data_IF_027916494270
#
_entry.id   IF_027916494270
#
_cell.length_a   1.000
_cell.length_b   1.000
_cell.length_c   1.000
_cell.angle_alpha   90.00
_cell.angle_beta   90.00
_cell.angle_gamma   90.00
#
_symmetry.space_group_name_H-M   'P 1'
#
loop_
_entity.id
_entity.type
_entity.pdbx_description
1 polymer ?
#
# COMPACT_ATOMS: atom_id res chain seq x y z
N UNK A 1 -6.74 7.48 14.65
CA UNK A 1 -6.87 8.28 16.69
C UNK A 1 -8.34 8.30 16.19
N UNK A 2 -8.00 8.08 17.74
CA UNK A 2 -9.71 8.27 18.15
C UNK A 2 -9.72 9.12 19.47
N UNK A 3 -11.18 9.48 20.03
CA UNK A 3 -10.89 10.59 21.05
C UNK A 3 -11.39 9.00 22.17
N UNK A 4 -10.35 10.09 23.22
CA UNK A 4 -10.65 8.87 24.61
C UNK A 4 -11.60 9.06 25.10
N UNK A 5 -13.10 9.34 24.78
CA UNK A 5 -14.15 9.68 25.15
C UNK A 5 -15.49 8.60 24.28
N UNK A 6 -16.57 8.10 25.05
CA UNK A 6 -16.91 7.52 23.85
C UNK A 6 -17.95 8.34 22.70
N UNK A 7 -17.92 8.15 21.37
CA UNK A 7 -18.73 8.70 20.63
C UNK A 7 -20.36 8.24 20.30
N UNK A 8 -20.01 7.38 20.28
CA UNK A 8 -21.89 6.94 20.28
C UNK A 8 -22.52 6.40 21.22
N UNK A 9 -23.89 7.27 21.70
CA UNK A 9 -24.15 6.90 22.76
C UNK A 9 -25.76 6.37 22.04
N UNK A 10 -26.26 4.90 22.67
CA UNK A 10 -27.69 4.13 21.91
C UNK A 10 -28.50 5.12 23.24
N UNK A 11 -29.75 5.19 22.13
CA UNK A 11 -30.91 5.64 22.76
C UNK A 11 -31.35 4.64 23.50
N UNK A 12 -31.13 3.39 23.71
CA UNK A 12 -31.61 2.55 24.52
C UNK A 12 -30.79 2.50 25.48
N UNK A 13 -31.25 2.40 26.74
CA UNK A 13 -30.26 1.95 28.13
C UNK A 13 -29.47 1.28 28.38
N UNK A 14 -29.85 0.47 27.63
CA UNK A 14 -29.25 -1.07 28.03
C UNK A 14 -27.84 -1.45 27.38
N UNK A 15 -27.71 -0.32 26.53
CA UNK A 15 -26.41 -0.46 25.30
C UNK A 15 -25.32 -0.01 25.81
N UNK A 16 -24.21 -0.03 25.81
CA UNK A 16 -23.23 0.50 25.85
C UNK A 16 -22.75 1.23 25.11
N UNK A 17 -22.52 2.65 25.67
CA UNK A 17 -21.47 3.41 24.43
C UNK A 17 -20.51 3.36 24.10
N UNK A 18 -20.16 3.68 22.83
CA UNK A 18 -18.88 3.10 22.08
C UNK A 18 -18.05 4.16 21.64
N UNK A 19 -16.97 3.97 20.96
CA UNK A 19 -16.52 4.80 20.30
C UNK A 19 -15.82 4.52 18.61
N UNK A 20 -16.42 4.51 17.75
CA UNK A 20 -16.60 4.60 16.41
C UNK A 20 -16.14 5.41 15.59
N UNK A 21 -16.38 6.54 15.94
CA UNK A 21 -15.73 8.10 15.48
C UNK A 21 -14.18 7.80 15.01
N UNK A 22 -13.45 7.44 14.05
CA UNK A 22 -12.06 7.56 14.13
C UNK A 22 -11.14 8.27 13.20
N UNK A 23 -10.79 9.44 13.67
CA UNK A 23 -9.02 10.37 12.52
C UNK A 23 -8.27 9.47 11.95
N UNK A 24 -8.28 9.26 10.28
CA UNK A 24 -7.11 8.38 9.98
C UNK A 24 -6.21 9.66 9.16
N UNK A 25 -5.46 9.94 9.26
CA UNK A 25 -4.16 11.02 8.45
C UNK A 25 -3.42 10.01 8.04
N UNK A 26 -2.44 10.89 6.47
CA UNK A 26 -1.68 10.01 5.99
C UNK A 26 -1.31 11.09 5.53
N UNK A 27 0.44 10.80 5.45
CA UNK A 27 1.53 12.17 4.86
C UNK A 27 1.60 13.37 5.48
N UNK A 28 0.37 13.83 6.59
CA UNK A 28 0.50 14.87 6.96
C UNK A 28 1.79 15.45 8.19
N UNK A 29 2.25 16.45 7.59
CA UNK A 29 3.86 17.11 8.42
C UNK A 29 2.95 17.51 9.34
N UNK A 30 1.70 18.30 9.85
CA UNK A 30 1.24 18.73 10.78
C UNK A 30 1.65 18.31 12.35
N UNK A 31 1.56 19.09 13.27
CA UNK A 31 1.89 18.42 14.75
C UNK A 31 0.41 18.39 15.10
N UNK A 32 0.44 17.21 16.04
CA UNK A 32 -0.58 16.72 15.99
C UNK A 32 -1.12 17.51 17.48
N UNK A 33 -2.23 18.44 17.98
CA UNK A 33 -2.80 18.93 18.80
C UNK A 33 -3.46 18.65 19.93
N UNK A 34 -4.79 17.72 19.61
CA UNK A 34 -5.88 17.00 20.30
C UNK A 34 -6.66 16.77 19.32
N UNK A 35 -7.33 15.55 20.35
CA UNK A 35 -8.48 15.42 19.52
C UNK A 35 -9.74 15.62 20.60
N UNK A 36 -10.56 16.00 20.60
CA UNK A 36 -11.79 16.67 21.46
C UNK A 36 -13.48 16.34 20.95
N UNK A 37 -13.87 15.77 21.69
CA UNK A 37 -15.71 15.48 21.25
C UNK A 37 -16.52 16.82 21.49
N UNK A 38 -17.37 17.04 20.72
CA UNK A 38 -18.28 18.05 21.34
C UNK A 38 -19.42 17.52 21.43
N UNK A 39 -20.15 17.70 22.35
CA UNK A 39 -21.09 17.27 22.88
C UNK A 39 -22.17 17.96 21.72
N UNK A 40 -23.10 17.20 20.89
CA UNK A 40 -23.79 17.90 20.16
C UNK A 40 -26.03 17.17 21.13
N UNK A 41 -26.47 18.09 21.09
CA UNK A 41 -27.76 17.61 21.43
C UNK A 41 -28.68 17.21 20.70
N UNK A 42 -28.12 17.00 19.17
CA UNK A 42 -29.15 16.52 18.61
C UNK A 42 -28.97 15.23 17.68
N UNK A 43 -27.88 14.33 17.66
CA UNK A 43 -27.44 13.25 17.58
C UNK A 43 -27.17 11.91 18.66
N UNK A 44 -27.09 10.43 18.43
CA UNK A 44 -26.19 10.28 19.42
C UNK A 44 -25.19 9.55 18.85
N UNK A 45 -24.65 10.38 17.82
CA UNK A 45 -22.97 10.23 17.58
C UNK A 45 -22.57 12.06 18.32
N UNK A 46 -21.26 12.13 19.23
CA UNK A 46 -20.84 13.10 19.66
C UNK A 46 -19.82 13.16 18.35
N UNK A 47 -19.25 14.46 18.36
CA UNK A 47 -18.46 15.24 16.73
C UNK A 47 -17.01 15.13 17.55
N UNK A 48 -16.68 14.84 16.48
CA UNK A 48 -15.33 14.36 16.71
C UNK A 48 -14.20 15.66 16.10
N UNK A 49 -13.31 16.62 16.86
CA UNK A 49 -12.20 17.61 16.43
C UNK A 49 -11.63 17.19 16.18
N UNK A 50 -10.40 17.18 15.00
CA UNK A 50 -9.06 17.33 15.31
C UNK A 50 -8.62 18.79 14.97
N UNK A 51 -7.66 18.82 16.24
CA UNK A 51 -6.52 19.74 16.02
C UNK A 51 -5.20 19.61 15.64
N UNK A 52 -4.52 20.06 14.67
CA UNK A 52 -3.93 20.33 13.82
C UNK A 52 -3.00 21.70 14.04
N UNK A 53 -1.64 21.67 14.45
CA UNK A 53 -1.00 22.69 14.49
C UNK A 53 -0.18 23.15 13.00
N UNK A 54 0.38 24.38 13.07
CA UNK A 54 1.07 24.66 11.34
C UNK A 54 1.76 23.61 11.38
N UNK A 55 2.47 23.58 10.06
CA UNK A 55 3.59 22.34 9.25
C UNK A 55 4.79 22.78 9.61
N UNK A 56 5.74 22.15 10.34
CA UNK A 56 6.94 22.73 10.76
C UNK A 56 7.34 22.66 9.48
N UNK A 57 8.30 23.61 9.44
CA UNK A 57 8.98 24.14 8.10
C UNK A 57 9.85 23.79 8.10
N UNK A 58 9.47 22.44 7.12
CA UNK A 58 10.92 21.80 6.14
C UNK A 58 11.83 20.53 6.92
N UNK A 59 10.97 20.21 7.91
CA UNK A 59 12.00 19.29 8.67
C UNK A 59 12.50 18.14 7.76
N UNK A 60 14.02 17.77 7.66
CA UNK A 60 14.85 17.14 7.07
C UNK A 60 14.31 15.65 6.76
N UNK A 61 14.68 15.38 5.74
CA UNK A 61 14.19 14.06 5.24
C UNK A 61 15.09 13.40 6.31
N UNK A 62 14.31 12.42 6.73
CA UNK A 62 14.75 11.71 7.88
C UNK A 62 16.09 10.75 7.19
N UNK A 63 17.37 10.57 7.63
CA UNK A 63 18.67 10.09 7.28
C UNK A 63 18.46 8.52 8.36
N UNK A 64 18.13 7.66 7.28
CA UNK A 64 17.55 6.28 7.85
C UNK A 64 19.36 5.31 7.53
N UNK A 65 19.47 5.07 8.38
CA UNK A 65 20.82 4.20 8.58
C UNK A 65 20.27 2.88 8.62
N UNK A 66 21.25 2.13 6.90
CA UNK A 66 20.92 0.60 6.79
C UNK A 66 22.63 0.21 7.24
N UNK A 67 22.57 -0.82 7.74
CA UNK A 67 23.53 -1.88 7.92
C UNK A 67 23.85 -2.96 6.71
N UNK A 68 24.59 -2.61 6.60
CA UNK A 68 25.24 -3.50 5.08
C UNK A 68 26.06 -5.27 6.09
N UNK A 69 24.95 -5.78 6.43
CA UNK A 69 25.53 -7.07 6.95
C UNK A 69 26.15 -8.06 6.03
N UNK A 70 26.07 -7.93 5.14
CA UNK A 70 27.06 -8.86 4.40
C UNK A 70 28.58 -7.87 4.74
N UNK A 71 28.57 -6.97 4.38
CA UNK A 71 30.31 -6.20 5.29
C UNK A 71 30.30 -6.69 6.46
N UNK A 72 29.27 -6.14 7.74
CA UNK A 72 29.75 -6.78 8.72
C UNK A 72 30.50 -8.38 8.46
N UNK A 73 29.69 -8.82 8.17
CA UNK A 73 29.72 -10.35 7.90
C UNK A 73 31.21 -10.81 7.24
N UNK A 74 31.67 -10.38 6.60
CA UNK A 74 33.32 -9.86 5.74
C UNK A 74 34.10 -8.98 6.91
N UNK A 75 34.12 -8.24 7.60
CA UNK A 75 34.39 -7.39 8.21
C UNK A 75 34.76 -8.59 9.87
N UNK A 76 33.63 -9.22 10.04
CA UNK A 76 33.55 -9.95 11.17
C UNK A 76 35.05 -11.48 11.22
N UNK A 77 34.83 -11.80 9.93
CA UNK A 77 35.74 -12.76 9.70
C UNK A 77 37.17 -12.30 9.10
N UNK A 78 37.19 -11.22 9.09
CA UNK A 78 38.80 -10.78 8.73
C UNK A 78 39.35 -10.82 10.67
N UNK A 79 40.01 -11.99 10.52
CA UNK A 79 40.51 -12.42 12.02
C UNK A 79 41.57 -11.08 12.31
N UNK A 80 42.26 -10.37 11.00
CA UNK A 80 43.11 -9.47 11.85
C UNK A 80 43.17 -8.23 11.90
N UNK A 81 42.45 -8.19 13.03
CA UNK A 81 41.99 -7.36 13.60
C UNK A 81 42.88 -7.04 14.96
N UNK A 82 43.87 -5.62 15.61
CA UNK A 82 45.08 -5.75 15.81
C UNK A 82 44.11 -5.60 17.91
N UNK A 83 43.06 -5.46 17.94
CA UNK A 83 42.35 -5.46 19.16
C UNK A 83 41.66 -6.48 19.81
N UNK A 84 42.08 -7.87 18.74
CA UNK A 84 41.56 -9.53 19.81
C UNK A 84 42.45 -10.46 19.63
N UNK A 85 44.19 -9.91 19.40
CA UNK A 85 45.23 -10.27 19.43
C UNK A 85 45.99 -10.39 20.24
N UNK A 86 45.50 -9.24 21.22
CA UNK A 86 46.09 -8.96 22.80
C UNK A 86 45.15 -9.82 24.16
N UNK A 87 44.34 -10.51 23.53
CA UNK A 87 44.20 -11.47 24.79
C UNK A 87 44.97 -12.42 24.92
N UNK A 88 45.53 -12.52 26.40
CA UNK A 88 45.95 -13.78 27.48
C UNK A 88 45.14 -15.01 27.26
N UNK A 89 46.21 -15.74 26.35
CA UNK A 89 45.54 -17.12 26.61
C UNK A 89 45.13 -17.99 27.78
N UNK A 90 45.44 -17.45 29.19
CA UNK A 90 45.24 -18.25 29.88
C UNK A 90 44.21 -16.59 31.03
N UNK A 91 43.52 -17.25 30.92
CA UNK A 91 42.10 -16.60 31.50
C UNK A 91 42.08 -16.39 33.02
N UNK A 92 42.95 -16.02 34.23
CA UNK A 92 42.94 -16.53 35.41
C UNK A 92 41.81 -15.44 36.28
N UNK A 93 41.99 -14.28 36.00
CA UNK A 93 40.58 -13.67 36.53
C UNK A 93 39.35 -13.00 36.06
N UNK A 94 37.79 -12.58 37.00
CA UNK A 94 37.06 -12.52 36.13
C UNK A 94 37.15 -10.68 35.48
N UNK A 95 38.27 -10.25 36.07
CA UNK A 95 38.38 -9.09 35.82
C UNK A 95 38.90 -9.06 34.03
N UNK A 96 39.60 -9.92 33.53
CA UNK A 96 40.20 -10.05 32.37
C UNK A 96 38.75 -10.47 31.32
N UNK A 97 37.74 -11.56 32.23
CA UNK A 97 36.77 -12.12 31.24
C UNK A 97 36.25 -10.12 30.97
N UNK A 98 35.38 -9.44 31.97
CA UNK A 98 34.64 -8.51 31.54
C UNK A 98 35.22 -7.93 30.65
N UNK A 99 36.60 -7.56 31.27
CA UNK A 99 37.61 -6.53 29.66
C UNK A 99 37.22 -7.13 28.46
N UNK A 100 37.58 -8.75 28.18
CA UNK A 100 37.55 -9.33 26.75
C UNK A 100 36.09 -9.15 25.99
N UNK A 101 34.83 -9.23 27.25
CA UNK A 101 33.55 -9.28 26.83
C UNK A 101 33.59 -7.44 26.17
N UNK A 102 33.91 -6.67 26.90
CA UNK A 102 33.97 -4.95 26.32
C UNK A 102 34.61 -4.95 25.24
N UNK A 103 35.56 -5.58 25.23
CA UNK A 103 36.94 -5.38 23.99
C UNK A 103 35.99 -6.17 22.46
N UNK A 104 35.29 -7.30 23.03
CA UNK A 104 34.65 -7.73 21.95
C UNK A 104 33.27 -6.74 21.59
N UNK A 105 32.55 -6.75 22.64
CA UNK A 105 31.34 -6.00 22.19
C UNK A 105 31.50 -4.77 21.69
N UNK A 106 32.69 -3.53 22.28
CA UNK A 106 33.00 -2.53 21.27
C UNK A 106 33.87 -2.80 20.27
N UNK A 107 34.12 -4.06 19.76
CA UNK A 107 34.55 -4.33 18.29
C UNK A 107 33.56 -4.37 17.77
N UNK A 108 32.45 -4.92 18.19
CA UNK A 108 31.36 -5.80 17.09
C UNK A 108 29.96 -4.09 16.92
N UNK A 109 30.47 -3.47 17.89
CA UNK A 109 29.99 -2.15 17.56
C UNK A 109 30.42 -1.21 16.96
N UNK A 110 31.55 -1.12 16.75
CA UNK A 110 32.61 -0.28 15.64
C UNK A 110 31.92 -1.10 14.02
N UNK A 111 32.25 -2.08 13.79
CA UNK A 111 32.25 -3.17 12.58
C UNK A 111 30.84 -2.96 12.38
N UNK A 112 29.75 -3.18 13.24
CA UNK A 112 28.75 -2.46 12.58
C UNK A 112 28.19 -0.73 12.17
N UNK A 113 28.85 -0.05 12.91
CA UNK A 113 28.74 1.06 12.68
C UNK A 113 29.67 2.05 11.37
N UNK A 114 30.54 1.14 11.19
CA UNK A 114 31.49 1.23 9.76
C UNK A 114 30.82 0.51 8.97
N UNK A 115 29.80 -0.33 8.92
CA UNK A 115 29.37 -0.66 8.12
C UNK A 115 28.14 -0.41 7.82
N UNK A 116 27.99 1.06 8.60
CA UNK A 116 26.25 1.92 7.96
C UNK A 116 26.55 2.34 6.92
N UNK A 117 25.28 3.00 6.48
CA UNK A 117 24.94 3.59 5.28
C UNK A 117 23.80 4.66 5.25
N UNK A 118 24.78 5.54 5.89
CA UNK A 118 23.14 6.72 5.71
C UNK A 118 22.34 6.77 4.38
N UNK A 119 21.27 6.28 4.08
CA UNK A 119 20.25 6.29 2.93
C UNK A 119 18.77 7.38 3.50
N UNK A 120 19.23 8.36 2.54
CA UNK A 120 17.92 9.16 2.61
C UNK A 120 16.43 8.09 2.64
N UNK A 121 15.69 8.98 3.51
CA UNK A 121 14.27 7.45 3.84
C UNK A 121 13.35 7.81 2.49
N UNK A 122 13.65 9.17 1.85
CA UNK A 122 12.92 9.01 0.64
C UNK A 122 14.45 8.64 -0.30
N UNK A 123 14.93 7.05 -0.48
CA UNK A 123 15.01 6.96 -1.75
C UNK A 123 14.13 7.09 -2.94
N UNK A 124 14.50 7.84 -3.69
CA UNK A 124 14.04 8.92 -4.83
C UNK A 124 13.29 7.06 -5.45
N UNK A 125 11.99 6.82 -5.23
CA UNK A 125 11.32 5.40 -5.80
C UNK A 125 10.82 6.65 -7.11
N UNK A 126 11.44 5.87 -7.97
CA UNK A 126 11.68 6.56 -9.55
C UNK A 126 10.30 7.02 -9.96
N UNK A 127 10.55 8.75 -9.45
CA UNK A 127 9.36 9.00 -9.77
C UNK A 127 8.94 8.95 -10.67
N UNK A 128 7.25 8.70 -10.86
CA UNK A 128 6.69 8.55 -12.57
C UNK A 128 6.55 9.92 -13.10
N UNK A 129 6.71 10.18 -14.03
CA UNK A 129 7.29 11.43 -15.15
C UNK A 129 5.65 11.86 -15.34
N UNK A 130 5.74 13.33 -15.39
CA UNK A 130 4.70 14.09 -15.39
C UNK A 130 3.37 14.01 -16.10
N UNK A 131 3.53 13.23 -17.09
CA UNK A 131 2.71 13.13 -18.03
C UNK A 131 1.74 11.71 -17.19
N UNK A 132 1.89 10.72 -16.56
CA UNK A 132 1.60 9.79 -16.28
C UNK A 132 1.32 10.05 -15.13
N UNK A 133 2.33 10.85 -13.72
CA UNK A 133 1.33 11.71 -12.96
C UNK A 133 -0.48 12.19 -13.09
N UNK A 134 -0.46 13.40 -14.46
CA UNK A 134 -1.37 13.81 -14.84
C UNK A 134 -2.45 12.76 -14.83
N UNK A 135 -2.01 11.34 -15.90
CA UNK A 135 -2.77 10.61 -16.20
C UNK A 135 -3.39 9.61 -15.14
N UNK A 136 -2.57 9.61 -14.01
CA UNK A 136 -3.27 9.10 -12.53
C UNK A 136 -4.31 10.04 -11.53
N UNK A 137 -4.05 11.70 -11.94
CA UNK A 137 -5.31 12.35 -11.55
C UNK A 137 -6.23 12.72 -12.00
N UNK A 138 -6.52 12.65 -13.60
CA UNK A 138 -6.74 12.50 -14.82
C UNK A 138 -8.14 11.35 -14.63
N UNK A 139 -7.75 9.87 -14.47
CA UNK A 139 -7.99 8.15 -13.81
C UNK A 139 -8.83 8.70 -12.20
N UNK A 140 -8.09 8.78 -11.53
CA UNK A 140 -8.55 9.30 -10.06
C UNK A 140 -10.16 10.40 -10.22
N UNK A 141 -9.98 11.33 -10.72
CA UNK A 141 -10.81 12.40 -10.84
C UNK A 141 -12.31 11.87 -11.85
N UNK A 142 -11.70 10.90 -12.41
CA UNK A 142 -12.81 10.02 -13.27
C UNK A 142 -13.49 9.20 -12.45
N UNK A 143 -12.56 8.47 -11.38
CA UNK A 143 -12.98 7.30 -10.68
C UNK A 143 -14.15 8.08 -9.70
N UNK A 144 -14.29 9.15 -8.90
CA UNK A 144 -14.97 10.30 -8.22
C UNK A 144 -15.84 10.84 -8.91
N UNK A 145 -16.11 10.78 -10.77
CA UNK A 145 -17.33 11.25 -10.73
C UNK A 145 -18.29 10.04 -11.10
N UNK A 146 -17.46 8.78 -11.91
CA UNK A 146 -18.51 7.45 -11.67
C UNK A 146 -19.04 7.12 -10.45
N UNK A 147 -17.93 7.21 -9.49
CA UNK A 147 -19.02 7.03 -8.43
C UNK A 147 -20.01 8.06 -7.72
N UNK A 148 -20.00 9.20 -7.60
CA UNK A 148 -21.27 10.36 -7.57
C UNK A 148 -22.11 10.02 -8.74
N UNK A 149 -22.22 9.51 -9.90
CA UNK A 149 -22.73 9.47 -11.09
C UNK A 149 -22.62 8.26 -11.34
N UNK A 150 -23.67 7.06 -10.84
CA UNK A 150 -22.98 5.65 -11.56
C UNK A 150 -23.68 5.56 -13.07
N UNK A 151 -23.39 5.97 -14.07
CA UNK A 151 -23.59 6.44 -15.45
C UNK A 151 -22.87 4.97 -16.14
N UNK A 152 -23.49 4.57 -16.97
CA UNK A 152 -22.24 3.60 -18.45
C UNK A 152 -21.77 4.39 -18.30
N UNK A 153 -21.45 5.68 -19.24
CA UNK A 153 -20.32 6.33 -20.06
C UNK A 153 -19.46 6.96 -18.78
N UNK A 154 -19.59 7.38 -17.33
CA UNK A 154 -18.91 7.78 -16.94
C UNK A 154 -17.84 6.27 -16.10
N UNK A 155 -18.78 5.12 -16.20
CA UNK A 155 -18.18 3.95 -15.93
C UNK A 155 -16.94 3.66 -17.15
N UNK A 156 -17.46 3.81 -18.47
CA UNK A 156 -16.55 3.58 -19.32
C UNK A 156 -15.35 4.47 -19.50
N UNK A 157 -15.54 5.86 -19.51
CA UNK A 157 -14.59 6.27 -19.47
C UNK A 157 -13.41 6.07 -18.40
N UNK A 158 -13.61 5.50 -17.01
CA UNK A 158 -12.73 5.59 -15.96
C UNK A 158 -12.16 3.98 -16.09
N UNK A 159 -12.63 3.05 -16.92
CA UNK A 159 -11.83 1.84 -17.09
C UNK A 159 -11.06 2.40 -18.56
N UNK A 160 -11.25 3.64 -19.38
CA UNK A 160 -10.63 3.20 -20.51
C UNK A 160 -9.16 4.16 -19.04
N UNK A 161 -9.40 5.27 -18.91
CA UNK A 161 -8.02 5.49 -18.21
C UNK A 161 -7.48 4.88 -17.46
N UNK A 162 -8.02 3.64 -16.70
CA UNK A 162 -7.37 2.85 -15.83
C UNK A 162 -6.86 1.85 -17.00
N UNK A 163 -6.87 1.76 -17.92
CA UNK A 163 -6.00 0.18 -19.19
C UNK A 163 -4.98 1.58 -19.42
N UNK A 164 -5.15 3.20 -19.66
CA UNK A 164 -4.15 3.57 -20.49
C UNK A 164 -2.57 3.72 -19.20
N UNK A 165 -3.22 4.02 -18.19
CA UNK A 165 -2.47 4.63 -16.99
C UNK A 165 -1.82 2.66 -16.69
N UNK A 166 -2.24 1.77 -16.53
CA UNK A 166 -1.20 0.30 -16.58
C UNK A 166 -0.58 0.27 -17.78
N UNK A 167 -1.11 0.64 -18.87
CA UNK A 167 -0.06 0.57 -20.25
C UNK A 167 1.45 1.79 -19.72
N UNK A 168 0.96 2.73 -19.56
CA UNK A 168 2.06 3.59 -19.44
C UNK A 168 3.03 3.53 -18.70
N UNK A 169 2.58 2.55 -17.36
CA UNK A 169 3.54 1.94 -16.20
C UNK A 169 4.20 1.02 -16.83
N UNK A 170 3.61 0.55 -17.73
CA UNK A 170 4.55 -0.99 -18.48
C UNK A 170 5.30 -0.73 -19.53
N UNK A 171 5.34 0.59 -20.03
CA UNK A 171 6.05 1.09 -20.74
C UNK A 171 7.05 1.68 -20.26
N UNK A 172 7.05 2.81 -18.98
CA UNK A 172 7.97 2.90 -18.32
C UNK A 172 8.98 2.17 -17.57
N UNK A 173 8.32 1.22 -17.06
CA UNK A 173 8.75 0.59 -16.36
C UNK A 173 9.98 -0.62 -17.09
N UNK A 174 9.26 -0.64 -18.34
CA UNK A 174 10.22 -1.61 -19.62
C UNK A 174 11.39 -0.75 -20.20
N UNK A 175 11.09 0.59 -20.41
CA UNK A 175 12.46 1.47 -20.45
C UNK A 175 13.25 1.56 -19.81
N UNK A 176 13.00 1.64 -18.91
CA UNK A 176 13.43 1.84 -17.53
C UNK A 176 14.58 0.73 -17.41
N UNK A 177 14.06 -0.38 -17.67
CA UNK A 177 14.62 -2.20 -17.98
C UNK A 177 16.16 -1.98 -18.63
N UNK A 178 14.96 -1.40 -20.07
CA UNK A 178 16.09 -1.43 -21.34
C UNK A 178 17.32 -0.65 -21.06
N UNK A 179 17.35 0.63 -20.44
CA UNK A 179 18.38 1.84 -20.17
C UNK A 179 19.04 1.14 -18.82
N UNK A 180 18.79 0.14 -18.10
CA UNK A 180 19.47 -0.41 -17.79
C UNK A 180 20.46 -1.21 -17.73
N UNK A 181 19.95 -2.31 -18.66
CA UNK A 181 20.54 -3.29 -19.51
C UNK A 181 21.29 -2.52 -20.33
N UNK A 182 21.26 -1.40 -20.93
CA UNK A 182 22.03 -0.55 -21.88
C UNK A 182 23.41 0.06 -21.04
N UNK A 183 23.13 0.55 -20.15
CA UNK A 183 24.38 0.75 -18.73
C UNK A 183 25.31 -0.48 -18.35
N UNK A 184 24.59 -1.41 -18.43
CA UNK A 184 25.35 -2.61 -17.89
C UNK A 184 26.32 -3.46 -18.84
N UNK A 185 25.68 -3.32 -20.45
CA UNK A 185 26.19 -3.69 -21.69
C UNK A 185 27.30 -2.68 -22.22
N UNK A 186 27.83 -1.72 -21.29
CA UNK A 186 28.79 -1.04 -21.79
C UNK A 186 29.95 -2.32 -21.07
N UNK A 187 30.84 -2.11 -21.75
CA UNK A 187 32.13 -3.53 -21.14
C UNK A 187 32.77 -3.03 -20.14
N UNK A 188 31.95 -3.39 -18.70
CA UNK A 188 33.07 -3.49 -17.57
C UNK A 188 33.38 -4.90 -17.42
N UNK A 189 34.60 -4.81 -17.30
CA UNK A 189 35.35 -6.16 -17.17
C UNK A 189 35.01 -7.50 -16.28
N UNK A 190 33.65 -7.82 -15.73
CA UNK A 190 33.44 -8.24 -14.60
C UNK A 190 31.96 -8.94 -14.94
N UNK A 191 31.56 -9.64 -16.03
CA UNK A 191 30.46 -10.15 -16.36
C UNK A 191 30.16 -11.67 -15.80
N UNK A 192 31.45 -12.07 -15.02
CA UNK A 192 31.74 -13.84 -14.83
C UNK A 192 31.49 -14.03 -13.90
N UNK A 193 30.82 -13.16 -12.52
CA UNK A 193 30.56 -13.74 -11.46
C UNK A 193 29.18 -13.00 -11.11
N UNK A 194 28.13 -13.82 -11.85
CA UNK A 194 26.56 -13.84 -11.85
C UNK A 194 25.61 -14.76 -11.43
N UNK A 195 25.71 -15.59 -10.29
CA UNK A 195 24.69 -16.94 -9.92
C UNK A 195 23.53 -16.44 -10.76
N UNK A 196 23.75 -17.43 -11.78
CA UNK A 196 22.01 -17.88 -12.88
C UNK A 196 21.11 -18.19 -11.87
N UNK A 197 20.23 -17.61 -11.07
CA UNK A 197 18.87 -18.36 -10.40
C UNK A 197 17.70 -16.93 -10.61
N UNK A 198 17.53 -16.93 -12.19
CA UNK A 198 16.14 -16.50 -12.55
C UNK A 198 15.24 -17.35 -13.39
N UNK A 199 14.65 -18.49 -13.05
CA UNK A 199 13.34 -18.60 -13.74
C UNK A 199 12.18 -17.94 -13.81
N UNK A 200 11.86 -17.51 -14.73
CA UNK A 200 10.65 -16.56 -14.86
C UNK A 200 9.64 -18.26 -14.41
N UNK A 201 8.32 -17.91 -13.67
CA UNK A 201 7.51 -18.42 -13.22
C UNK A 201 6.46 -18.34 -14.41
N UNK A 202 6.26 -19.51 -15.01
CA UNK A 202 5.61 -19.58 -15.75
C UNK A 202 4.06 -19.45 -15.25
N UNK A 203 3.29 -18.24 -15.40
CA UNK A 203 1.99 -18.36 -15.15
C UNK A 203 1.20 -18.76 -16.77
N UNK A 204 0.34 -20.12 -16.11
CA UNK A 204 -0.18 -20.66 -17.33
C UNK A 204 -1.39 -19.81 -18.03
N UNK A 205 -1.16 -19.39 -18.98
CA UNK A 205 -2.71 -18.92 -20.02
C UNK A 205 -3.99 -19.91 -20.08
N UNK A 206 -4.58 -19.80 -19.50
CA UNK A 206 -5.80 -20.72 -19.68
C UNK A 206 -6.70 -19.88 -21.27
N UNK A 207 -6.97 -20.80 -21.88
CA UNK A 207 -7.31 -20.59 -23.36
C UNK A 207 -8.96 -20.44 -23.48
N UNK A 208 -9.55 -19.37 -23.40
CA UNK A 208 -11.14 -18.81 -23.45
C UNK A 208 -11.96 -20.21 -24.12
N UNK A 209 -12.34 -20.86 -23.36
CA UNK A 209 -13.28 -21.90 -24.44
C UNK A 209 -14.49 -20.97 -25.06
N UNK A 210 -14.50 -21.14 -26.57
CA UNK A 210 -15.30 -20.67 -27.08
C UNK A 210 -16.77 -21.06 -26.74
N UNK A 211 -18.01 -20.77 -26.02
CA UNK A 211 -19.54 -21.47 -25.80
C UNK A 211 -20.13 -20.83 -27.01
N UNK A 212 -19.80 -22.19 -28.19
CA UNK A 212 -20.94 -21.96 -29.46
C UNK A 212 -22.21 -22.01 -28.69
N UNK A 213 -23.48 -21.29 -28.75
CA UNK A 213 -24.43 -21.51 -28.17
C UNK A 213 -24.98 -22.32 -29.85
N UNK A 214 -25.52 -23.54 -29.68
CA UNK A 214 -26.12 -24.35 -30.11
C UNK A 214 -27.66 -23.89 -30.01
N UNK A 215 -27.98 -23.33 -30.89
CA UNK A 215 -29.82 -23.26 -31.12
C UNK A 215 -30.44 -24.66 -31.20
N UNK A 216 -31.02 -24.86 -30.33
CA UNK A 216 -31.78 -26.60 -30.54
C UNK A 216 -33.21 -25.85 -30.41
N UNK A 217 -34.21 -26.03 -31.26
CA UNK A 217 -35.72 -25.78 -31.62
C UNK A 217 -36.44 -26.59 -30.44
N UNK A 218 -36.96 -26.03 -29.70
CA UNK A 218 -38.52 -27.06 -29.09
C UNK A 218 -39.82 -26.05 -29.43
N UNK A 219 -40.54 -26.88 -30.08
CA UNK A 219 -42.01 -26.59 -30.34
C UNK A 219 -42.81 -25.99 -28.90
N UNK A 220 -43.74 -24.90 -29.36
CA UNK A 220 -44.74 -25.15 -27.94
C UNK A 220 -45.75 -25.89 -27.66
N UNK A 221 -46.06 -26.57 -26.70
CA UNK A 221 -46.78 -27.19 -26.31
C UNK A 221 -47.94 -26.84 -26.02
N UNK A 222 -49.49 -27.31 -27.22
CA UNK A 222 -50.97 -26.72 -26.53
C UNK A 222 -51.38 -27.14 -25.61
N UNK A 223 -51.61 -26.37 -24.23
CA UNK A 223 -52.69 -27.11 -23.07
C UNK A 223 -54.26 -26.17 -23.73
N UNK A 224 -55.11 -26.67 -24.47
CA UNK A 224 -56.67 -25.98 -23.95
C UNK A 224 -56.84 -26.93 -22.56
N UNK A 225 -57.79 -26.32 -21.83
CA UNK A 225 -59.10 -25.66 -22.37
C UNK A 225 -59.78 -25.68 -20.66
N UNK A 226 -60.69 -24.65 -20.28
CA UNK A 226 -61.32 -24.41 -19.36
C UNK A 226 -61.31 -23.43 -18.15
N UNK A 227 -62.03 -22.44 -18.31
CA UNK A 227 -63.24 -22.01 -18.73
C UNK A 227 -63.86 -20.51 -17.69
N UNK A 228 -64.77 -20.01 -19.06
CA UNK A 228 -64.89 -18.93 -18.81
C UNK A 228 -65.85 -18.36 -17.30
N UNK A 229 -65.51 -17.14 -17.20
CA UNK A 229 -66.33 -16.47 -16.69
C UNK A 229 -66.15 -14.54 -16.64
N UNK A 230 -67.17 -13.91 -17.41
CA UNK A 230 -66.75 -12.78 -17.77
C UNK A 230 -67.51 -11.97 -16.31
N UNK A 231 -66.60 -10.94 -16.04
CA UNK A 231 -67.38 -9.77 -15.56
C UNK A 231 -66.64 -8.82 -16.31
N UNK A 232 -67.73 -7.23 -16.56
CA UNK A 232 -67.18 -6.06 -17.09
C UNK A 232 -68.20 -5.39 -16.24
N UNK A 233 -67.45 -3.88 -15.80
CA UNK A 233 -68.01 -3.00 -15.27
C UNK A 233 -66.88 -1.96 -14.86
N UNK A 234 -67.54 -0.46 -14.56
CA UNK A 234 -66.62 0.64 -15.72
C UNK A 234 -65.99 1.51 -14.94
N UNK A 235 -65.18 2.29 -15.90
CA UNK A 235 -64.91 3.65 -15.36
C UNK A 235 -65.90 4.73 -15.16
N UNK A 236 -65.37 5.15 -13.85
CA UNK A 236 -66.07 7.06 -13.92
C UNK A 236 -64.66 7.47 -13.53
N UNK A 237 -64.36 8.49 -14.13
CA UNK A 237 -63.37 9.85 -13.69
C UNK A 237 -64.71 10.98 -13.88
N UNK A 238 -64.82 11.93 -12.65
CA UNK A 238 -65.19 13.02 -12.86
C UNK A 238 -66.85 13.27 -12.22
N UNK A 239 -66.09 14.44 -10.98
CA UNK A 239 -67.36 14.83 -10.37
C UNK A 239 -66.66 16.48 -9.96
N UNK A 240 -67.38 17.13 -11.00
CA UNK A 240 -67.73 18.53 -10.43
C UNK A 240 -69.34 17.98 -10.13
#
# INVERSE_FOLDING_TARGET
>A
MAPSTSTCFPHVITHRPSTIDIALTKGVALNFNSIETIHGLISDHRRVILKMGTPDGGRPIPIRKITNWKRVSTALEEIDTPNLNSFPNDITSTDEIDFAIDAYTNHVRTVVEESEREVPASSDHRKFPPDILELIRAKNAALRRASAYPTPDYRSRARALQREVKARVREFRNESWSDLMEKLNHPTKRFGQLPKRSKPRDIPYTPTQNLIISKRSLEPQNRRSGSRLTQRCPNASEIT
#
